data_IF_422724090261
#
_entry.id   IF_422724090261
#
_cell.length_a   1.000
_cell.length_b   1.000
_cell.length_c   1.000
_cell.angle_alpha   90.00
_cell.angle_beta   90.00
_cell.angle_gamma   90.00
#
_symmetry.space_group_name_H-M   'P 1'
#
loop_
_entity.id
_entity.type
_entity.pdbx_description
1 polymer ?
#
# COMPACT_ATOMS: atom_id res chain seq x y z
N UNK A 1 -17.71 3.03 -20.62
CA UNK A 1 -17.54 4.63 -20.54
C UNK A 1 -18.48 4.88 -18.95
N UNK A 2 -18.19 4.39 -17.71
CA UNK A 2 -18.99 5.21 -16.90
C UNK A 2 -18.27 5.24 -16.26
N UNK A 3 -17.97 6.99 -15.83
CA UNK A 3 -17.55 7.64 -15.08
C UNK A 3 -17.70 7.10 -13.27
N UNK A 4 -16.82 6.27 -12.71
CA UNK A 4 -17.31 6.05 -11.28
C UNK A 4 -16.24 7.51 -10.13
N UNK A 5 -17.53 8.26 -9.97
CA UNK A 5 -17.37 9.00 -9.20
C UNK A 5 -16.96 8.47 -7.67
N UNK A 6 -15.50 8.06 -8.13
CA UNK A 6 -14.78 7.91 -6.22
C UNK A 6 -15.36 8.83 -5.45
N UNK A 7 -16.40 8.56 -4.45
CA UNK A 7 -16.93 9.80 -3.43
C UNK A 7 -15.86 8.94 -2.33
N UNK A 8 -14.86 9.33 -2.40
CA UNK A 8 -14.41 9.43 -1.10
C UNK A 8 -14.57 10.36 -0.30
N UNK A 9 -15.47 9.46 0.67
CA UNK A 9 -15.51 9.96 2.26
C UNK A 9 -14.42 10.22 3.10
N UNK A 10 -13.71 10.94 2.51
CA UNK A 10 -12.72 11.49 3.14
C UNK A 10 -13.35 12.31 4.38
N UNK A 11 -13.87 11.52 5.81
CA UNK A 11 -13.95 11.79 6.77
C UNK A 11 -12.32 12.52 7.36
N UNK A 12 -12.20 13.94 6.46
CA UNK A 12 -11.61 15.08 6.97
C UNK A 12 -12.01 15.21 7.85
N UNK A 13 -11.58 15.18 9.29
CA UNK A 13 -11.57 15.80 10.36
C UNK A 13 -11.38 17.04 9.68
N UNK A 14 -12.55 17.74 9.03
CA UNK A 14 -12.40 19.35 8.83
C UNK A 14 -12.45 19.47 10.69
N UNK A 15 -11.09 19.83 10.68
CA UNK A 15 -10.93 21.00 12.00
C UNK A 15 -10.92 22.21 10.57
N UNK A 16 -11.93 22.16 10.13
CA UNK A 16 -12.13 23.76 10.09
C UNK A 16 -11.48 25.13 10.89
N UNK A 17 -10.30 24.76 11.00
CA UNK A 17 -9.44 26.20 11.27
C UNK A 17 -10.13 26.78 10.60
N UNK A 18 -11.33 27.68 10.68
CA UNK A 18 -11.87 29.06 9.95
C UNK A 18 -10.41 29.76 10.59
N UNK A 19 -9.81 30.13 9.37
CA UNK A 19 -8.65 31.40 9.42
C UNK A 19 -9.38 32.46 9.58
N UNK A 20 -10.36 32.60 9.92
CA UNK A 20 -11.11 33.80 10.66
C UNK A 20 -11.20 34.09 11.80
N UNK A 21 -10.65 35.41 11.97
CA UNK A 21 -10.02 36.26 13.18
C UNK A 21 -11.16 35.58 13.85
N UNK A 22 -11.27 34.93 14.96
CA UNK A 22 -12.50 34.72 16.00
C UNK A 22 -13.12 36.12 16.64
N UNK A 23 -14.09 36.44 15.93
CA UNK A 23 -14.57 37.64 16.69
C UNK A 23 -14.74 37.33 18.59
N UNK A 24 -14.38 38.66 19.22
CA UNK A 24 -13.35 37.79 21.30
C UNK A 24 -14.55 37.61 21.67
N UNK A 25 -15.88 37.86 20.89
CA UNK A 25 -17.13 37.86 21.39
C UNK A 25 -17.95 36.30 21.21
N UNK A 26 -17.16 35.47 20.57
CA UNK A 26 -17.55 34.30 20.06
C UNK A 26 -16.72 33.44 21.16
N UNK A 27 -16.20 34.18 22.02
CA UNK A 27 -15.61 32.99 23.36
C UNK A 27 -16.88 33.08 24.09
N UNK A 28 -17.24 33.59 24.46
CA UNK A 28 -18.49 33.71 25.35
C UNK A 28 -19.40 31.74 25.59
N UNK A 29 -19.36 31.41 26.28
CA UNK A 29 -19.77 30.07 26.19
C UNK A 29 -18.97 28.86 26.46
N UNK A 30 -17.45 28.72 26.37
CA UNK A 30 -16.46 28.30 25.67
C UNK A 30 -15.30 28.31 27.05
N UNK A 31 -14.95 26.71 27.12
CA UNK A 31 -13.64 26.43 27.82
C UNK A 31 -12.81 26.62 27.19
N UNK A 32 -11.72 27.58 27.39
CA UNK A 32 -10.65 27.65 26.85
C UNK A 32 -9.40 27.66 27.77
N UNK A 33 -7.75 27.74 27.66
CA UNK A 33 -6.73 27.90 28.26
C UNK A 33 -6.16 28.58 27.27
N UNK A 34 -5.89 29.79 28.17
CA UNK A 34 -4.73 31.38 27.78
C UNK A 34 -3.27 30.39 27.99
N UNK A 35 -2.66 30.52 26.39
CA UNK A 35 -1.67 30.81 26.27
C UNK A 35 -0.52 31.23 26.56
N UNK A 36 -1.51 32.57 26.46
CA UNK A 36 -0.31 33.67 26.90
C UNK A 36 -0.53 34.64 27.18
N UNK A 37 0.04 35.68 27.93
CA UNK A 37 -0.55 37.06 28.66
C UNK A 37 -0.53 37.93 27.21
N UNK A 38 -0.24 37.91 25.97
CA UNK A 38 0.03 38.52 24.84
C UNK A 38 -1.64 39.01 24.57
N UNK A 39 -1.95 40.23 24.19
CA UNK A 39 -3.07 40.20 23.16
C UNK A 39 -2.53 40.63 21.61
N UNK A 40 -3.10 39.92 20.93
CA UNK A 40 -2.96 41.18 19.31
C UNK A 40 -3.88 41.74 19.15
N UNK A 41 -3.53 43.00 18.31
CA UNK A 41 -4.37 43.61 18.22
C UNK A 41 -3.81 43.77 16.11
N UNK A 42 -5.64 43.66 15.61
CA UNK A 42 -5.81 43.03 14.03
C UNK A 42 -4.63 43.46 12.77
N UNK A 43 -4.36 44.69 13.00
CA UNK A 43 -3.80 45.50 11.49
C UNK A 43 -2.71 45.83 11.96
N UNK A 44 -1.67 45.73 13.01
CA UNK A 44 -0.27 46.15 13.05
C UNK A 44 0.78 45.03 13.52
N UNK A 45 0.33 43.79 13.82
CA UNK A 45 1.23 42.65 14.07
C UNK A 45 1.74 42.90 15.70
N UNK A 46 1.66 43.88 16.21
CA UNK A 46 2.06 44.22 17.77
C UNK A 46 1.52 43.63 18.47
N UNK A 47 2.55 42.81 19.25
CA UNK A 47 1.89 42.56 20.63
C UNK A 47 2.40 43.49 21.36
N UNK A 48 1.65 43.75 22.55
CA UNK A 48 1.70 44.56 23.45
C UNK A 48 2.14 43.78 24.95
N UNK A 49 3.30 44.09 25.21
CA UNK A 49 3.34 43.13 26.21
C UNK A 49 2.70 43.75 27.51
N UNK A 50 2.09 42.90 28.21
CA UNK A 50 1.27 43.92 29.26
C UNK A 50 -0.17 44.70 29.22
N UNK A 51 -0.53 44.62 27.69
CA UNK A 51 -2.10 45.00 27.79
C UNK A 51 -3.23 44.15 28.25
N UNK A 52 -3.83 44.47 29.06
CA UNK A 52 -4.64 43.05 29.74
C UNK A 52 -4.48 43.09 31.32
N UNK A 53 -5.48 43.61 31.95
CA UNK A 53 -5.09 43.61 33.58
C UNK A 53 -6.69 42.65 34.06
N UNK A 54 -6.12 41.64 34.52
CA UNK A 54 -6.70 40.34 35.41
C UNK A 54 -7.10 40.68 36.59
N UNK A 55 -8.26 40.44 36.88
CA UNK A 55 -8.40 41.28 38.64
C UNK A 55 -9.49 39.88 38.95
N UNK A 56 -9.81 39.18 40.01
CA UNK A 56 -10.27 38.59 40.72
C UNK A 56 -11.88 39.68 41.43
N UNK A 57 -13.00 39.12 41.06
CA UNK A 57 -14.09 39.82 40.79
C UNK A 57 -14.35 40.51 42.28
N UNK A 58 -14.27 40.14 43.69
CA UNK A 58 -14.00 40.74 44.67
C UNK A 58 -13.03 41.92 44.87
N UNK A 59 -12.19 41.92 44.19
CA UNK A 59 -11.15 43.00 43.79
C UNK A 59 -11.75 44.24 43.35
N UNK A 60 -12.31 44.06 42.34
CA UNK A 60 -12.88 44.70 41.11
C UNK A 60 -14.13 45.77 42.22
N UNK A 61 -14.58 45.31 43.32
CA UNK A 61 -15.71 45.82 44.38
C UNK A 61 -15.03 46.43 45.01
N UNK A 62 -13.66 46.61 45.35
CA UNK A 62 -12.95 46.91 46.96
C UNK A 62 -11.82 48.18 46.36
N UNK A 63 -11.74 48.51 44.70
CA UNK A 63 -10.77 49.28 44.23
C UNK A 63 -10.98 49.89 43.25
N UNK A 64 -11.37 51.17 43.43
CA UNK A 64 -11.12 51.97 42.28
C UNK A 64 -9.75 51.90 41.44
N UNK A 65 -9.77 51.38 40.51
CA UNK A 65 -8.68 51.09 39.80
C UNK A 65 -6.88 50.98 40.13
N UNK A 66 -6.65 50.46 41.18
CA UNK A 66 -5.59 50.26 41.72
C UNK A 66 -4.37 48.70 41.49
N UNK A 67 -3.72 49.32 40.02
CA UNK A 67 -2.76 48.06 40.10
C UNK A 67 -2.43 47.48 41.01
N UNK A 68 -3.18 45.91 41.01
CA UNK A 68 -2.50 45.02 41.78
C UNK A 68 -2.71 43.50 40.99
N UNK A 69 -1.86 43.37 39.93
CA UNK A 69 -2.06 42.39 38.89
C UNK A 69 -1.60 41.12 39.97
N UNK A 70 -2.92 40.26 39.70
CA UNK A 70 -3.22 39.09 39.90
C UNK A 70 -1.87 37.96 38.90
N UNK A 71 -1.24 37.30 40.04
CA UNK A 71 -0.35 36.36 39.20
C UNK A 71 -0.45 36.01 37.84
N UNK A 72 -0.41 36.70 36.69
CA UNK A 72 -0.42 35.94 35.70
C UNK A 72 0.18 34.82 35.13
N UNK A 73 1.04 34.20 35.93
CA UNK A 73 1.14 32.68 35.80
C UNK A 73 0.32 32.05 36.75
N UNK A 74 -1.01 32.11 37.30
CA UNK A 74 -1.97 31.49 37.70
C UNK A 74 -2.73 31.31 36.75
N UNK A 75 -3.00 31.77 36.03
CA UNK A 75 -4.36 31.43 35.01
C UNK A 75 -3.89 30.96 33.21
N UNK A 76 -2.39 31.53 32.99
CA UNK A 76 -1.93 30.63 31.98
C UNK A 76 -1.59 29.19 31.91
N UNK A 77 -2.26 28.83 30.95
CA UNK A 77 -2.21 27.07 31.04
C UNK A 77 -3.37 25.89 31.86
N UNK A 78 -4.21 26.96 32.40
CA UNK A 78 -5.18 26.56 33.15
C UNK A 78 -6.67 26.65 32.36
N UNK A 79 -7.53 25.43 32.20
CA UNK A 79 -9.03 25.63 31.71
C UNK A 79 -9.98 26.91 32.93
N UNK A 80 -10.32 27.75 31.63
CA UNK A 80 -11.27 29.12 32.15
C UNK A 80 -12.76 28.53 31.53
N UNK A 81 -13.85 28.98 31.78
CA UNK A 81 -14.56 28.55 31.03
C UNK A 81 -15.28 30.48 31.39
N UNK A 82 -15.07 31.26 29.84
CA UNK A 82 -15.97 32.03 29.52
C UNK A 82 -17.11 32.46 29.77
N UNK A 83 -17.64 33.02 30.91
CA UNK A 83 -18.56 33.67 30.84
C UNK A 83 -19.24 34.71 30.46
N UNK A 84 -18.49 35.60 30.52
CA UNK A 84 -19.26 36.76 29.34
C UNK A 84 -18.07 37.23 28.84
N UNK A 85 -18.62 38.31 28.01
CA UNK A 85 -17.69 38.89 26.73
C UNK A 85 -18.42 40.39 26.86
N UNK A 86 -17.87 41.39 27.22
CA UNK A 86 -18.96 42.86 27.13
C UNK A 86 -18.01 43.96 26.83
N UNK A 87 -18.50 45.13 26.18
CA UNK A 87 -18.32 46.57 26.48
C UNK A 87 -18.60 47.33 27.44
N UNK A 88 -17.91 47.92 28.09
CA UNK A 88 -18.15 48.57 29.34
C UNK A 88 -18.04 49.98 29.00
N UNK A 89 -18.86 51.32 29.25
CA UNK A 89 -18.07 53.04 29.43
C UNK A 89 -17.65 52.81 30.63
N UNK A 90 -16.53 53.87 30.43
CA UNK A 90 -16.21 54.37 32.06
C UNK A 90 -17.06 56.13 32.23
N UNK A 91 -17.20 55.96 33.50
CA UNK A 91 -18.47 57.18 33.48
C UNK A 91 -17.67 58.82 33.81
N UNK A 92 -16.12 58.43 34.01
CA UNK A 92 -15.59 59.78 33.63
C UNK A 92 -15.06 60.34 32.48
N UNK A 93 -14.49 59.22 31.39
CA UNK A 93 -13.63 60.16 30.51
C UNK A 93 -14.04 59.55 28.94
N UNK A 94 -15.93 58.81 28.71
CA UNK A 94 -16.18 58.61 27.90
C UNK A 94 -15.28 57.46 26.86
N UNK A 95 -14.22 56.71 27.77
CA UNK A 95 -13.16 55.61 27.08
C UNK A 95 -14.21 54.23 27.52
N UNK A 96 -14.04 53.53 26.59
CA UNK A 96 -14.66 51.88 26.88
C UNK A 96 -13.69 50.99 27.68
N UNK A 97 -13.94 50.05 27.70
CA UNK A 97 -13.23 48.91 28.10
C UNK A 97 -13.72 47.34 27.46
N UNK A 98 -13.12 46.75 27.37
CA UNK A 98 -13.54 45.61 27.19
C UNK A 98 -13.35 44.46 28.01
N UNK A 99 -14.25 43.89 28.61
CA UNK A 99 -14.63 42.85 30.06
C UNK A 99 -14.48 41.38 29.31
N UNK A 100 -13.49 40.59 29.84
CA UNK A 100 -13.93 39.09 29.65
C UNK A 100 -13.85 38.61 31.00
N UNK A 101 -15.30 37.91 31.68
CA UNK A 101 -15.26 37.25 32.75
C UNK A 101 -14.91 35.58 32.68
N UNK A 102 -14.14 35.13 33.27
CA UNK A 102 -14.23 33.81 33.42
C UNK A 102 -13.84 33.25 34.69
N UNK A 103 -15.08 32.28 34.52
CA UNK A 103 -15.62 31.49 35.84
C UNK A 103 -13.68 29.89 35.89
N UNK A 104 -13.16 30.38 37.00
CA UNK A 104 -12.83 28.75 37.32
C UNK A 104 -12.94 28.32 38.36
N UNK A 105 -12.68 26.88 38.71
CA UNK A 105 -13.50 26.00 39.74
C UNK A 105 -13.74 26.32 41.28
N UNK A 106 -12.90 28.09 41.14
CA UNK A 106 -13.01 27.94 42.76
C UNK A 106 -13.22 29.60 42.25
N UNK A 107 -13.16 30.70 41.90
CA UNK A 107 -13.16 31.66 41.68
C UNK A 107 -13.66 32.65 40.50
N UNK A 108 -14.29 33.21 40.46
CA UNK A 108 -14.58 34.24 38.99
C UNK A 108 -13.57 35.22 38.83
N UNK A 109 -13.11 34.98 37.62
CA UNK A 109 -11.81 36.22 37.55
C UNK A 109 -12.46 37.46 36.01
N UNK A 110 -11.73 38.59 36.21
CA UNK A 110 -12.30 39.42 35.05
C UNK A 110 -10.34 40.12 34.12
N UNK A 111 -11.20 39.85 33.25
CA UNK A 111 -10.07 40.33 32.39
C UNK A 111 -10.32 41.61 31.61
N UNK A 112 -9.70 42.73 31.88
CA UNK A 112 -9.47 44.17 31.73
C UNK A 112 -9.40 44.59 30.47
N UNK A 113 -9.57 44.94 29.56
CA UNK A 113 -9.04 45.55 28.52
C UNK A 113 -9.11 47.25 27.88
N UNK A 114 -8.64 48.11 27.90
CA UNK A 114 -9.25 49.55 27.89
C UNK A 114 -9.02 49.38 26.36
N UNK A 115 -10.06 49.84 25.74
CA UNK A 115 -9.63 50.07 24.17
C UNK A 115 -9.42 51.54 23.82
N UNK A 116 -8.60 52.12 24.21
CA UNK A 116 -7.68 53.09 23.63
C UNK A 116 -5.77 52.73 24.07
N UNK A 117 -5.52 52.96 23.12
CA UNK A 117 -3.94 52.39 23.12
C UNK A 117 -3.33 53.77 23.35
N UNK A 118 -2.12 53.90 24.10
CA UNK A 118 -1.47 55.03 23.96
C UNK A 118 -0.47 54.88 23.07
N UNK A 119 -0.20 55.35 21.47
CA UNK A 119 0.66 55.20 20.60
C UNK A 119 1.96 55.90 21.21
N UNK A 120 3.27 55.09 20.64
CA UNK A 120 4.23 56.52 21.21
C UNK A 120 4.53 57.43 19.56
N UNK A 121 3.76 57.11 18.95
CA UNK A 121 3.48 57.90 17.77
C UNK A 121 2.92 60.09 18.33
N UNK A 122 3.97 60.48 17.55
CA UNK A 122 3.42 61.75 17.82
C UNK A 122 3.30 62.50 16.32
N UNK A 123 1.77 63.09 16.30
CA UNK A 123 1.33 63.55 15.30
C UNK A 123 1.21 65.27 16.03
N UNK A 124 2.17 65.89 15.31
CA UNK A 124 2.13 67.59 15.30
C UNK A 124 2.37 67.64 16.72
N UNK A 125 3.14 66.80 17.44
CA UNK A 125 3.64 66.84 19.06
C UNK A 125 3.04 66.60 19.87
N UNK A 126 2.05 66.27 19.66
CA UNK A 126 0.94 64.95 20.57
C UNK A 126 0.70 63.84 20.26
N UNK A 127 0.84 63.45 21.67
CA UNK A 127 0.22 62.05 21.77
C UNK A 127 -0.76 61.42 21.12
N UNK A 128 -1.28 60.59 20.09
CA UNK A 128 -2.56 60.27 19.40
C UNK A 128 -2.58 58.77 20.34
N UNK A 129 -3.91 58.88 20.87
CA UNK A 129 -4.84 57.73 21.45
C UNK A 129 -5.52 56.99 20.45
N UNK A 130 -5.12 55.71 19.56
CA UNK A 130 -6.00 54.84 18.92
C UNK A 130 -7.04 54.34 19.65
N UNK A 131 -8.14 54.62 18.95
CA UNK A 131 -8.99 53.33 19.64
C UNK A 131 -8.90 52.08 18.90
N UNK A 132 -9.18 51.16 19.63
CA UNK A 132 -9.21 49.52 19.49
C UNK A 132 -10.45 49.60 18.93
N UNK A 133 -10.83 49.09 17.67
CA UNK A 133 -12.54 47.88 17.40
C UNK A 133 -12.07 46.19 18.47
N UNK A 134 -12.82 46.56 19.21
CA UNK A 134 -13.76 45.22 20.37
C UNK A 134 -13.15 43.89 19.29
N UNK A 135 -13.43 43.94 18.02
CA UNK A 135 -13.48 43.08 17.13
C UNK A 135 -11.97 42.24 16.69
N UNK A 136 -11.37 43.34 16.38
CA UNK A 136 -10.23 42.80 16.47
C UNK A 136 -8.83 42.83 17.53
N UNK A 137 -9.49 42.57 18.38
CA UNK A 137 -8.97 42.08 19.41
C UNK A 137 -8.78 40.43 19.64
N UNK A 138 -7.82 39.90 19.56
CA UNK A 138 -7.63 38.56 19.39
C UNK A 138 -6.52 37.69 20.94
N UNK A 139 -7.14 36.86 21.18
CA UNK A 139 -6.27 36.17 22.52
C UNK A 139 -5.74 34.98 22.04
N UNK A 140 -4.43 34.58 22.14
CA UNK A 140 -4.07 33.31 22.25
C UNK A 140 -4.56 32.37 23.28
N UNK A 141 -5.23 31.39 22.56
CA UNK A 141 -6.15 30.44 23.73
C UNK A 141 -6.14 28.86 22.74
N UNK A 142 -6.34 28.04 24.03
CA UNK A 142 -6.77 26.62 22.98
C UNK A 142 -7.57 26.58 23.71
N UNK A 143 -9.12 25.94 22.65
CA UNK A 143 -10.25 25.18 22.70
C UNK A 143 -10.19 23.82 23.41
N UNK A 144 -10.61 24.05 24.76
CA UNK A 144 -10.59 22.91 25.31
C UNK A 144 -11.47 21.73 24.92
N UNK A 145 -12.88 22.25 24.51
CA UNK A 145 -13.56 21.23 24.05
C UNK A 145 -13.02 20.91 22.61
N UNK A 146 -12.82 21.25 21.93
CA UNK A 146 -11.63 20.92 20.94
C UNK A 146 -10.71 19.96 20.98
N UNK A 147 -9.95 20.14 22.12
CA UNK A 147 -8.39 19.13 22.57
C UNK A 147 -9.09 18.13 23.17
N UNK A 148 -10.12 18.10 23.58
CA UNK A 148 -11.45 16.95 24.36
C UNK A 148 -11.79 16.22 23.00
N UNK A 149 -12.26 16.82 22.46
CA UNK A 149 -12.83 16.09 21.16
C UNK A 149 -11.41 15.29 20.69
N UNK A 150 -10.73 15.96 19.76
CA UNK A 150 -9.44 15.38 19.49
C UNK A 150 -8.77 14.20 19.83
N UNK A 151 -8.99 14.75 21.28
CA UNK A 151 -8.09 13.50 22.23
C UNK A 151 -8.73 12.35 22.18
N UNK A 152 -10.12 11.97 22.35
CA UNK A 152 -11.18 11.08 22.38
C UNK A 152 -11.17 10.45 20.97
N UNK A 153 -10.91 11.25 19.63
CA UNK A 153 -10.87 10.64 18.44
C UNK A 153 -9.52 10.18 18.06
N UNK A 154 -8.48 10.52 18.75
CA UNK A 154 -7.54 9.90 18.39
C UNK A 154 -6.56 8.93 19.37
N UNK A 155 -7.20 8.72 20.48
CA UNK A 155 -6.69 8.26 21.28
C UNK A 155 -6.24 6.72 21.29
N UNK A 156 -4.93 6.34 21.25
CA UNK A 156 -4.92 4.60 20.85
C UNK A 156 -4.79 4.47 19.59
N UNK A 157 -5.38 5.59 18.99
CA UNK A 157 -4.86 5.62 17.53
C UNK A 157 -3.65 5.20 17.17
N UNK A 158 -3.46 4.08 16.14
CA UNK A 158 -2.56 4.30 15.50
C UNK A 158 -2.06 4.62 14.19
N UNK A 159 -1.03 5.13 13.74
CA UNK A 159 -0.73 5.72 12.76
C UNK A 159 1.04 5.78 12.06
N UNK A 160 0.95 6.41 10.75
CA UNK A 160 2.05 6.43 10.16
C UNK A 160 2.55 8.25 10.02
N UNK A 161 3.98 8.55 9.98
CA UNK A 161 4.16 9.59 9.18
C UNK A 161 4.30 9.32 7.49
N UNK A 162 3.63 10.35 6.61
CA UNK A 162 3.76 10.39 5.45
C UNK A 162 5.43 10.08 5.02
N UNK A 163 5.97 9.21 3.95
CA UNK A 163 6.96 8.79 3.64
C UNK A 163 7.79 8.26 4.70
N UNK A 164 7.26 7.62 5.49
CA UNK A 164 7.97 6.59 6.77
C UNK A 164 6.73 5.53 6.95
N UNK A 165 7.62 4.44 6.88
CA UNK A 165 6.88 3.25 7.62
C UNK A 165 7.24 2.36 8.80
N UNK A 166 7.18 3.29 9.79
CA UNK A 166 7.11 3.13 11.12
C UNK A 166 6.20 3.99 11.86
N UNK A 167 5.41 2.60 12.42
CA UNK A 167 4.18 2.77 12.98
C UNK A 167 4.57 3.22 14.45
N UNK A 168 3.37 4.47 14.62
CA UNK A 168 3.08 5.26 15.74
C UNK A 168 1.53 4.65 16.48
N UNK A 169 1.76 5.12 17.81
CA UNK A 169 0.27 4.84 18.81
C UNK A 169 0.11 6.53 19.36
N UNK A 170 -0.96 6.82 19.52
CA UNK A 170 -1.11 8.00 20.18
C UNK A 170 -1.28 8.16 21.82
N UNK A 171 -0.69 8.48 22.36
CA UNK A 171 -1.00 8.59 23.61
C UNK A 171 -1.78 9.32 24.75
N UNK A 172 -1.52 10.69 24.32
CA UNK A 172 -1.96 11.75 24.96
C UNK A 172 -2.04 13.14 24.50
N UNK A 173 -2.68 13.69 24.50
CA UNK A 173 -2.37 15.36 24.14
C UNK A 173 -2.67 16.04 25.56
N UNK A 174 -1.59 16.86 26.06
CA UNK A 174 -1.40 17.48 26.83
C UNK A 174 -0.81 19.10 26.68
N UNK A 175 -1.10 19.71 27.47
CA UNK A 175 -0.41 21.44 26.88
C UNK A 175 0.66 21.84 28.11
N UNK A 176 1.49 21.35 27.24
CA UNK A 176 3.10 22.11 28.36
C UNK A 176 3.01 23.64 28.43
N UNK A 177 3.59 24.34 28.95
CA UNK A 177 3.67 25.92 29.31
C UNK A 177 2.48 26.03 27.93
N UNK A 178 2.80 26.65 26.97
CA UNK A 178 2.12 27.88 25.83
C UNK A 178 1.89 26.60 24.91
N UNK A 179 2.29 25.65 24.90
CA UNK A 179 2.19 24.92 23.56
C UNK A 179 1.52 23.37 23.93
N UNK A 180 0.72 22.90 22.83
CA UNK A 180 -0.06 21.81 22.45
C UNK A 180 1.10 20.69 22.36
N UNK A 181 1.33 19.92 23.32
CA UNK A 181 2.15 18.76 23.06
C UNK A 181 1.05 17.10 23.17
N UNK A 182 1.55 17.07 22.16
CA UNK A 182 0.98 15.83 20.97
C UNK A 182 1.70 14.23 21.51
N UNK A 183 1.71 13.37 22.50
CA UNK A 183 2.75 12.44 22.87
C UNK A 183 2.35 11.04 22.06
N UNK A 184 3.17 10.41 21.97
CA UNK A 184 3.02 9.11 21.14
C UNK A 184 4.09 8.30 21.17
N UNK A 185 3.89 6.93 20.83
CA UNK A 185 4.97 6.30 21.20
C UNK A 185 4.95 4.76 19.71
N UNK A 186 6.41 4.35 20.04
CA UNK A 186 6.49 3.26 18.87
C UNK A 186 6.23 2.15 19.11
N UNK A 187 6.20 0.96 18.46
CA UNK A 187 6.47 -0.64 19.13
C UNK A 187 7.15 -0.74 20.01
N UNK A 188 8.52 -0.36 20.20
CA UNK A 188 9.14 -0.11 21.13
C UNK A 188 9.19 0.12 22.79
N UNK A 189 7.66 1.52 22.14
CA UNK A 189 7.36 2.00 24.03
C UNK A 189 7.96 2.72 23.95
N UNK A 190 9.14 3.23 23.15
CA UNK A 190 9.63 4.32 23.10
C UNK A 190 9.11 5.74 22.98
N UNK A 191 9.24 6.91 23.45
CA UNK A 191 7.92 7.56 23.45
C UNK A 191 8.37 8.96 22.94
N UNK A 192 7.59 9.75 22.05
CA UNK A 192 7.98 10.78 21.29
C UNK A 192 7.16 12.12 21.67
N UNK A 193 7.70 13.61 21.43
CA UNK A 193 6.62 14.15 21.50
C UNK A 193 6.66 15.30 20.61
N UNK A 194 5.21 16.14 19.83
CA UNK A 194 5.42 17.14 18.80
C UNK A 194 4.61 17.75 19.30
N UNK A 195 5.68 19.32 19.42
CA UNK A 195 5.09 20.23 20.07
C UNK A 195 4.10 21.16 18.80
N UNK A 196 2.62 21.76 19.60
CA UNK A 196 1.69 22.47 18.61
C UNK A 196 1.53 23.79 18.77
N UNK A 197 2.05 24.95 18.19
CA UNK A 197 1.63 26.11 19.12
C UNK A 197 0.32 26.51 19.06
N UNK A 198 0.25 27.32 19.98
CA UNK A 198 -1.29 27.99 20.37
C UNK A 198 -1.49 29.01 19.20
N UNK A 199 -2.98 28.68 18.60
CA UNK A 199 -3.47 29.25 17.58
C UNK A 199 -3.09 31.33 17.94
N UNK A 200 -2.29 31.74 16.99
CA UNK A 200 -2.33 33.23 17.07
C UNK A 200 -3.74 33.41 15.91
N UNK A 201 -4.52 33.94 15.84
CA UNK A 201 -5.22 34.78 14.79
C UNK A 201 -4.55 35.45 13.79
N UNK A 202 -3.37 35.78 13.88
CA UNK A 202 -2.64 36.24 12.74
C UNK A 202 -1.02 36.34 12.35
N UNK A 203 -0.95 35.08 12.64
CA UNK A 203 0.48 35.03 12.67
C UNK A 203 0.55 33.80 11.38
N UNK A 204 0.88 34.37 10.45
CA UNK A 204 1.13 33.85 8.53
C UNK A 204 2.02 32.63 8.59
N UNK A 205 2.72 32.21 9.90
CA UNK A 205 3.96 31.87 9.44
C UNK A 205 3.99 30.36 10.41
N UNK A 206 2.95 29.81 10.98
CA UNK A 206 3.19 28.52 11.93
C UNK A 206 3.44 27.38 11.57
N UNK A 207 4.54 26.96 11.12
CA UNK A 207 4.43 25.86 10.18
C UNK A 207 3.85 24.58 11.27
N UNK A 208 4.07 24.66 12.50
CA UNK A 208 3.41 23.87 13.51
C UNK A 208 2.69 23.89 13.96
N UNK A 209 0.90 23.90 12.87
CA UNK A 209 -0.23 23.61 13.27
C UNK A 209 -0.61 22.34 13.87
N UNK A 210 -1.92 22.28 14.33
CA UNK A 210 -2.47 20.94 14.22
C UNK A 210 -2.86 20.50 13.12
N UNK A 211 -3.30 21.10 12.34
CA UNK A 211 -3.58 21.11 10.55
C UNK A 211 -2.58 20.73 9.99
N UNK A 212 -1.18 21.08 10.03
CA UNK A 212 0.39 20.57 9.55
C UNK A 212 0.42 19.21 10.20
N UNK A 213 0.46 18.70 11.87
CA UNK A 213 0.41 17.53 11.92
C UNK A 213 -0.68 16.57 11.71
N UNK A 214 -1.96 17.37 11.44
CA UNK A 214 -2.65 15.85 10.47
C UNK A 214 -2.76 15.95 9.57
N UNK A 215 -2.40 16.55 8.89
CA UNK A 215 -1.31 16.77 7.17
C UNK A 215 -0.61 15.62 7.25
N UNK A 216 0.71 15.52 7.71
CA UNK A 216 1.83 14.78 7.89
C UNK A 216 1.20 13.70 8.44
N UNK A 217 0.08 13.02 8.62
CA UNK A 217 0.18 11.24 9.43
C UNK A 217 -0.63 10.50 8.44
N UNK A 218 -0.71 9.24 8.46
CA UNK A 218 -1.62 8.36 8.26
C UNK A 218 -2.41 7.92 8.58
N UNK A 219 -3.19 7.47 9.50
CA UNK A 219 -4.10 6.27 10.12
C UNK A 219 -4.25 5.03 9.28
N UNK A 220 -3.98 4.09 10.63
CA UNK A 220 -3.70 2.77 10.43
C UNK A 220 -5.13 2.36 9.92
N UNK A 221 -5.70 2.42 10.54
CA UNK A 221 -7.38 2.18 10.19
C UNK A 221 -7.68 2.65 8.64
N UNK A 222 -7.28 3.64 7.86
CA UNK A 222 -7.92 4.30 6.83
C UNK A 222 -7.20 3.61 5.94
N UNK A 223 -5.77 3.28 6.09
CA UNK A 223 -5.41 2.62 4.85
C UNK A 223 -5.49 0.60 4.97
N UNK A 224 -6.63 0.33 5.83
CA UNK A 224 -6.76 -0.81 6.31
C UNK A 224 -8.06 -0.84 5.62
N UNK A 225 -8.65 0.41 5.78
CA UNK A 225 -10.18 0.58 5.32
C UNK A 225 -10.10 0.28 3.72
N UNK A 226 -8.75 1.00 2.94
CA UNK A 226 -8.55 1.41 1.91
C UNK A 226 -8.61 0.24 1.12
N UNK A 227 -7.48 -0.35 1.85
CA UNK A 227 -7.18 -1.87 1.79
C UNK A 227 -8.97 -2.96 1.39
N UNK A 228 -9.34 -2.92 2.06
CA UNK A 228 -10.90 -3.71 1.74
C UNK A 228 -11.63 -2.97 0.83
N UNK A 229 -11.62 -1.34 0.37
CA UNK A 229 -12.41 -1.10 -0.44
C UNK A 229 -11.95 -1.64 -1.67
N UNK A 230 -10.39 -1.84 -1.80
CA UNK A 230 -9.88 -2.75 -3.06
C UNK A 230 -10.27 -4.02 -3.82
N UNK A 231 -10.63 -4.69 -2.79
CA UNK A 231 -11.09 -6.19 -3.09
C UNK A 231 -13.07 -6.23 -2.68
N UNK A 232 -13.68 -6.07 -3.31
CA UNK A 232 -14.65 -7.14 -3.02
C UNK A 232 -14.63 -7.99 -1.87
N UNK A 233 -15.56 -7.40 -1.12
CA UNK A 233 -16.18 -8.49 0.58
C UNK A 233 -16.12 -9.87 0.13
N UNK A 234 -17.07 -10.15 -0.57
CA UNK A 234 -17.63 -11.61 -1.09
C UNK A 234 -16.65 -12.34 -1.84
N UNK A 235 -15.65 -11.35 -2.74
CA UNK A 235 -14.41 -12.38 -3.59
C UNK A 235 -13.56 -12.76 -2.73
N UNK A 236 -13.02 -11.95 -0.87
CA UNK A 236 -11.99 -12.11 -0.14
C UNK A 236 -12.92 -13.49 0.52
N UNK A 237 -13.91 -13.23 1.20
CA UNK A 237 -14.42 -14.18 1.68
C UNK A 237 -14.74 -15.59 0.93
N UNK A 238 -15.48 -15.64 -0.63
CA UNK A 238 -14.87 -17.14 -1.28
C UNK A 238 -13.73 -17.40 -1.43
N UNK A 239 -12.43 -16.92 -1.60
CA UNK A 239 -11.04 -17.04 -1.31
C UNK A 239 -10.61 -17.28 -0.29
N UNK A 240 -11.40 -17.23 1.13
CA UNK A 240 -10.49 -17.77 2.18
C UNK A 240 -11.43 -19.28 2.48
N UNK A 241 -13.15 -19.13 2.31
CA UNK A 241 -13.61 -20.69 2.05
C UNK A 241 -13.32 -21.26 1.05
N UNK A 242 -12.57 -21.16 0.11
CA UNK A 242 -12.02 -22.04 -0.61
C UNK A 242 -10.76 -22.38 -0.43
N UNK A 243 -9.84 -21.63 0.19
CA UNK A 243 -8.38 -21.91 0.35
C UNK A 243 -8.00 -22.03 1.78
N UNK A 244 -8.65 -21.94 2.97
CA UNK A 244 -8.18 -21.46 4.31
C UNK A 244 -7.96 -22.79 4.62
N UNK A 245 -6.99 -23.43 5.24
CA UNK A 245 -6.59 -24.69 5.74
C UNK A 245 -6.84 -26.16 4.97
N UNK A 246 -6.50 -25.52 3.27
CA UNK A 246 -6.59 -26.42 2.25
C UNK A 246 -5.15 -26.39 1.49
N UNK A 247 -4.43 -27.85 0.99
CA UNK A 247 -3.62 -28.24 0.34
C UNK A 247 -3.60 -26.90 -0.96
N UNK A 248 -2.52 -26.61 -1.20
CA UNK A 248 -2.67 -25.41 -2.82
C UNK A 248 -1.48 -25.54 -3.48
N UNK A 249 -1.12 -25.68 -4.78
CA UNK A 249 -0.26 -25.63 -5.32
C UNK A 249 0.26 -24.01 -6.24
N UNK A 250 1.14 -23.47 -6.05
CA UNK A 250 2.34 -22.75 -6.23
C UNK A 250 1.87 -23.17 -7.84
N UNK A 251 1.90 -22.76 -9.11
CA UNK A 251 2.50 -23.24 -10.51
C UNK A 251 3.18 -22.28 -10.95
N UNK A 252 3.86 -20.91 -10.57
CA UNK A 252 4.33 -19.60 -11.36
C UNK A 252 5.19 -19.21 -9.95
N UNK A 253 6.70 -18.49 -10.07
CA UNK A 253 7.74 -18.12 -9.44
C UNK A 253 8.46 -19.02 -8.61
N UNK A 254 9.66 -18.45 -7.50
CA UNK A 254 10.76 -19.34 -7.32
C UNK A 254 10.47 -20.14 -6.19
N UNK A 255 9.04 -19.92 -5.91
CA UNK A 255 8.89 -20.81 -4.18
C UNK A 255 7.48 -22.06 -5.46
N UNK A 256 7.44 -22.72 -6.23
CA UNK A 256 6.54 -23.42 -6.65
C UNK A 256 6.04 -24.38 -5.75
N UNK A 257 5.22 -25.00 -5.66
CA UNK A 257 5.13 -26.45 -5.09
C UNK A 257 4.11 -26.43 -4.29
N UNK A 258 3.65 -27.28 -3.36
CA UNK A 258 2.74 -27.61 -2.54
C UNK A 258 2.60 -27.18 -0.77
N UNK A 259 1.50 -26.56 -0.75
CA UNK A 259 1.90 -25.32 0.50
C UNK A 259 0.08 -25.67 1.44
N UNK A 260 0.31 -25.16 2.76
CA UNK A 260 -0.88 -25.34 3.39
C UNK A 260 -1.39 -23.80 3.40
N UNK A 261 -2.66 -23.55 3.31
CA UNK A 261 -3.07 -21.81 3.59
C UNK A 261 -3.33 -21.65 4.98
N UNK A 262 -2.58 -21.60 5.50
CA UNK A 262 -3.08 -21.04 7.15
C UNK A 262 -3.72 -20.28 7.23
N UNK A 263 -3.26 -19.05 7.10
CA UNK A 263 -4.21 -17.53 6.94
C UNK A 263 -4.59 -16.61 6.01
N UNK A 264 -5.27 -15.87 6.18
CA UNK A 264 -5.47 -14.76 4.96
C UNK A 264 -5.63 -13.45 5.96
N UNK A 265 -4.91 -12.88 6.28
CA UNK A 265 -4.68 -11.28 6.41
C UNK A 265 -4.48 -9.96 6.34
N UNK A 266 -4.76 -9.05 6.68
CA UNK A 266 -4.49 -8.04 6.12
C UNK A 266 -3.15 -7.45 6.92
N UNK A 267 -2.29 -7.48 6.21
CA UNK A 267 -0.83 -6.38 6.91
C UNK A 267 0.11 -5.29 5.57
N UNK A 268 0.76 -5.09 6.25
CA UNK A 268 1.39 -3.89 5.63
C UNK A 268 3.16 -4.12 5.35
N UNK A 269 2.76 -4.30 3.27
CA UNK A 269 3.96 -4.73 2.81
C UNK A 269 4.63 -3.70 2.33
N UNK A 270 4.56 -2.65 2.99
CA UNK A 270 5.38 -1.23 2.24
C UNK A 270 6.75 -1.43 3.11
N UNK A 271 7.83 -0.80 1.80
CA UNK A 271 8.60 -0.89 2.36
C UNK A 271 9.53 0.85 2.88
N UNK A 272 8.86 1.60 1.85
CA UNK A 272 8.80 2.69 2.12
C UNK A 272 8.68 3.44 3.00
N UNK A 273 6.51 3.70 2.35
CA UNK A 273 5.76 3.63 2.80
C UNK A 273 4.77 2.53 3.22
N UNK A 274 3.89 3.02 4.23
CA UNK A 274 2.70 1.63 4.61
C UNK A 274 1.74 1.48 3.14
N UNK A 275 1.95 0.53 2.73
CA UNK A 275 1.05 -0.20 1.71
C UNK A 275 0.45 -1.48 2.44
N UNK A 276 -1.18 -1.95 3.03
CA UNK A 276 -2.05 -2.89 3.45
C UNK A 276 -2.54 -3.43 2.28
N UNK A 277 -2.17 -5.05 2.14
CA UNK A 277 -2.94 -5.83 1.35
C UNK A 277 -3.56 -7.11 2.14
N UNK A 278 -4.21 -7.95 1.59
CA UNK A 278 -4.34 -9.16 1.94
C UNK A 278 -3.12 -9.82 1.18
N UNK A 279 -2.99 -11.03 2.69
CA UNK A 279 -1.75 -11.58 2.05
C UNK A 279 -2.04 -13.50 2.73
N UNK A 280 -1.93 -13.90 1.67
CA UNK A 280 -1.53 -15.48 2.08
C UNK A 280 -0.63 -15.58 2.88
N UNK A 281 -1.02 -16.45 4.06
CA UNK A 281 0.39 -17.02 4.68
C UNK A 281 0.39 -18.63 4.34
N UNK A 282 1.10 -19.19 3.73
CA UNK A 282 1.17 -20.33 3.27
C UNK A 282 2.83 -21.16 3.70
N UNK A 283 2.42 -22.32 4.19
CA UNK A 283 3.42 -23.19 5.07
C UNK A 283 3.20 -24.58 4.29
N UNK A 284 5.07 -24.76 4.45
CA UNK A 284 5.02 -25.99 3.57
C UNK A 284 6.73 -26.36 4.46
N UNK A 285 6.28 -27.58 5.42
CA UNK A 285 6.71 -28.21 6.46
C UNK A 285 7.05 -27.18 7.40
N UNK A 286 8.40 -26.74 8.03
CA UNK A 286 9.00 -25.43 9.06
C UNK A 286 8.96 -24.39 8.25
N UNK A 287 8.89 -23.89 6.48
CA UNK A 287 9.04 -22.94 5.67
C UNK A 287 7.55 -22.33 6.05
N UNK A 288 7.76 -20.90 6.01
CA UNK A 288 6.55 -19.70 6.08
C UNK A 288 6.71 -18.76 5.06
N UNK A 289 5.71 -18.95 3.96
CA UNK A 289 6.00 -17.76 2.87
C UNK A 289 4.52 -16.99 3.12
N UNK A 290 4.80 -15.80 2.69
CA UNK A 290 3.76 -14.47 2.70
C UNK A 290 3.97 -14.30 0.94
N UNK A 291 2.22 -14.17 0.68
CA UNK A 291 2.14 -13.54 -0.61
C UNK A 291 0.68 -12.78 -0.89
N UNK A 292 1.13 -11.70 -1.08
CA UNK A 292 0.18 -10.93 -1.19
C UNK A 292 -0.81 -11.24 -2.35
N UNK A 293 -2.25 -10.91 -2.22
CA UNK A 293 -3.46 -10.97 -3.06
C UNK A 293 -3.09 -10.19 -3.98
N UNK A 294 -3.34 -10.75 -5.01
CA UNK A 294 -3.06 -10.12 -6.92
C UNK A 294 -4.50 -10.41 -7.61
N UNK A 295 -4.65 -9.15 -8.91
CA UNK A 295 -5.76 -9.57 -9.14
C UNK A 295 -6.20 -10.82 -10.01
N UNK A 296 -4.88 -11.01 -10.48
CA UNK A 296 -5.03 -12.88 -11.50
C UNK A 296 -4.33 -14.01 -9.96
N UNK A 297 -5.08 -14.48 -9.74
CA UNK A 297 -4.49 -15.63 -8.66
C UNK A 297 -4.47 -16.84 -9.55
N UNK A 298 -4.54 -17.21 -10.62
CA UNK A 298 -4.18 -18.38 -11.50
C UNK A 298 -3.24 -19.27 -11.30
N UNK A 299 -2.17 -18.60 -10.75
CA UNK A 299 -1.29 -19.16 -10.32
C UNK A 299 -1.12 -20.41 -8.85
N UNK A 300 -2.61 -20.13 -8.28
CA UNK A 300 -2.74 -20.92 -7.10
C UNK A 300 -4.23 -21.74 -7.15
N UNK A 301 -3.63 -22.87 -7.31
CA UNK A 301 -4.77 -23.67 -7.45
C UNK A 301 -4.61 -24.58 -6.50
N UNK A 302 -6.20 -25.62 -6.59
CA UNK A 302 -6.31 -26.71 -4.91
C UNK A 302 -4.97 -27.58 -5.43
N UNK A 303 -4.44 -28.44 -4.70
CA UNK A 303 -3.77 -29.69 -4.42
C UNK A 303 -4.29 -30.90 -6.02
N UNK A 304 -5.36 -30.92 -5.42
CA UNK A 304 -6.26 -31.67 -5.88
C UNK A 304 -6.82 -31.81 -6.96
N UNK A 305 -7.20 -30.67 -7.29
CA UNK A 305 -7.28 -30.15 -8.54
C UNK A 305 -6.10 -30.40 -9.40
N UNK A 306 -5.08 -29.91 -9.26
CA UNK A 306 -3.34 -29.69 -9.62
C UNK A 306 -3.15 -31.34 -9.88
N UNK A 307 -3.34 -32.08 -9.07
CA UNK A 307 -3.56 -33.25 -9.09
C UNK A 307 -4.10 -34.32 -10.40
N UNK A 308 -5.09 -34.29 -10.24
CA UNK A 308 -6.28 -34.64 -11.24
C UNK A 308 -5.57 -33.91 -12.47
N UNK A 309 -5.58 -32.64 -12.58
CA UNK A 309 -4.85 -32.49 -14.30
C UNK A 309 -3.73 -33.28 -14.26
N UNK A 310 -2.75 -33.24 -14.10
CA UNK A 310 -1.48 -33.95 -14.40
C UNK A 310 -2.02 -35.23 -14.13
N UNK A 311 -2.79 -36.09 -13.48
CA UNK A 311 -3.51 -37.94 -14.02
C UNK A 311 -4.04 -37.35 -15.55
N UNK A 312 -4.95 -36.63 -15.60
CA UNK A 312 -5.40 -36.51 -17.28
C UNK A 312 -4.94 -36.04 -18.46
N UNK A 313 -3.54 -35.41 -17.90
CA UNK A 313 -2.82 -35.30 -18.97
C UNK A 313 -1.71 -36.06 -19.61
N UNK A 314 -1.28 -37.01 -17.95
CA UNK A 314 -0.81 -38.49 -18.03
C UNK A 314 -1.27 -39.40 -19.07
N UNK A 315 -2.54 -40.06 -18.46
CA UNK A 315 -3.34 -40.55 -19.34
C UNK A 315 -3.33 -40.54 -20.36
N UNK A 316 -3.56 -38.62 -21.29
CA UNK A 316 -3.67 -38.63 -22.62
C UNK A 316 -2.37 -39.02 -23.26
N UNK A 317 -1.14 -38.89 -22.32
CA UNK A 317 0.41 -38.99 -23.44
C UNK A 317 0.12 -40.18 -23.52
N UNK A 318 -0.09 -41.20 -22.29
CA UNK A 318 -0.02 -42.85 -22.63
C UNK A 318 -1.24 -43.09 -23.57
N UNK A 319 -1.85 -42.80 -23.86
CA UNK A 319 -2.47 -43.01 -25.07
C UNK A 319 -2.75 -42.63 -26.22
N UNK A 320 -1.51 -41.48 -26.50
CA UNK A 320 -1.34 -41.13 -28.27
C UNK A 320 0.03 -42.06 -28.45
N UNK A 321 1.43 -42.49 -26.95
CA UNK A 321 2.13 -43.09 -27.60
C UNK A 321 1.94 -44.73 -27.76
N UNK A 322 0.56 -45.39 -27.01
CA UNK A 322 -0.08 -46.36 -27.60
C UNK A 322 -0.38 -46.43 -28.79
N UNK A 323 -1.23 -45.46 -29.42
CA UNK A 323 -1.87 -45.07 -30.75
C UNK A 323 -0.71 -45.26 -31.48
N UNK A 324 0.48 -44.62 -31.33
CA UNK A 324 1.47 -44.49 -32.26
C UNK A 324 2.43 -45.59 -32.66
N UNK A 325 2.44 -46.23 -31.44
CA UNK A 325 3.08 -48.02 -31.32
C UNK A 325 2.46 -48.69 -32.21
N UNK A 326 0.73 -48.87 -32.28
CA UNK A 326 0.21 -49.48 -32.53
C UNK A 326 -0.01 -49.82 -34.33
N UNK A 327 0.49 -47.93 -34.40
CA UNK A 327 0.19 -47.51 -35.90
C UNK A 327 1.90 -48.50 -36.46
N UNK A 328 2.97 -47.77 -35.34
CA UNK A 328 4.34 -48.26 -36.59
C UNK A 328 3.98 -50.28 -36.77
N UNK A 329 3.62 -50.63 -35.45
CA UNK A 329 3.55 -52.10 -35.74
C UNK A 329 2.67 -52.15 -36.96
N UNK A 330 1.37 -52.28 -37.16
CA UNK A 330 0.95 -52.21 -38.47
C UNK A 330 1.49 -51.76 -40.09
N UNK A 331 2.54 -50.79 -39.71
CA UNK A 331 2.91 -50.52 -41.04
C UNK A 331 4.30 -51.57 -41.13
N UNK A 332 4.61 -51.87 -40.11
CA UNK A 332 5.78 -52.83 -39.80
C UNK A 332 5.14 -53.80 -40.38
N UNK A 333 3.63 -54.32 -40.30
CA UNK A 333 3.10 -55.75 -40.74
C UNK A 333 3.11 -55.79 -42.06
N UNK A 334 2.25 -54.69 -42.45
CA UNK A 334 2.21 -54.07 -44.06
C UNK A 334 3.27 -54.09 -44.43
N UNK A 335 4.33 -53.90 -44.64
CA UNK A 335 5.43 -54.00 -45.27
C UNK A 335 6.43 -55.31 -45.16
N UNK A 336 6.31 -55.98 -44.61
CA UNK A 336 6.37 -57.41 -44.27
C UNK A 336 5.26 -58.06 -45.48
N UNK A 337 4.39 -57.98 -45.06
CA UNK A 337 3.50 -58.42 -45.96
C UNK A 337 3.81 -58.20 -47.44
N UNK A 338 3.67 -56.95 -47.66
CA UNK A 338 4.16 -56.88 -49.11
C UNK A 338 5.39 -57.08 -49.73
N UNK A 339 6.83 -57.36 -48.85
CA UNK A 339 7.85 -57.97 -49.26
C UNK A 339 7.39 -59.49 -49.72
N UNK A 340 6.83 -59.92 -49.00
CA UNK A 340 6.81 -61.41 -48.77
C UNK A 340 5.83 -61.80 -50.11
N UNK A 341 4.58 -61.20 -50.32
CA UNK A 341 3.71 -61.10 -51.46
C UNK A 341 4.96 -61.16 -52.75
N UNK A 342 5.63 -60.04 -52.69
CA UNK A 342 6.63 -59.68 -54.05
C UNK A 342 7.75 -60.58 -54.28
N UNK A 343 8.45 -61.23 -53.12
CA UNK A 343 9.66 -61.56 -53.14
C UNK A 343 9.57 -63.54 -52.63
N UNK A 344 8.66 -63.75 -52.00
CA UNK A 344 8.05 -64.85 -51.50
C UNK A 344 9.29 -64.62 -50.04
N UNK A 345 9.07 -65.83 -48.98
CA UNK A 345 8.79 -65.93 -47.52
C UNK A 345 9.96 -65.78 -47.25
N UNK A 346 11.06 -66.24 -48.23
CA UNK A 346 12.66 -66.58 -47.92
C UNK A 346 13.23 -65.27 -48.21
N UNK A 347 12.84 -64.91 -49.35
CA UNK A 347 13.63 -63.91 -50.06
C UNK A 347 13.32 -62.56 -48.90
N UNK A 348 12.13 -62.33 -48.42
CA UNK A 348 11.17 -61.07 -47.88
C UNK A 348 12.05 -61.25 -46.21
N UNK A 349 12.32 -62.45 -46.10
CA UNK A 349 13.01 -62.40 -44.42
C UNK A 349 14.29 -62.12 -44.32
N UNK A 350 15.41 -62.19 -45.73
CA UNK A 350 16.72 -61.95 -45.61
C UNK A 350 17.04 -60.37 -46.09
N UNK A 351 15.67 -59.69 -46.65
CA UNK A 351 15.46 -58.43 -46.98
C UNK A 351 15.37 -57.40 -45.88
N UNK A 352 14.26 -58.27 -44.80
CA UNK A 352 14.13 -57.73 -43.31
C UNK A 352 14.93 -57.92 -42.49
N UNK A 353 16.23 -58.37 -42.47
CA UNK A 353 17.82 -58.87 -41.91
C UNK A 353 18.58 -57.93 -42.66
N UNK A 354 18.23 -56.87 -43.51
CA UNK A 354 18.92 -56.67 -44.21
C UNK A 354 20.42 -57.68 -44.52
N UNK A 355 20.11 -58.60 -45.01
CA UNK A 355 20.98 -59.46 -45.99
C UNK A 355 20.64 -60.00 -47.05
N UNK A 356 22.12 -60.06 -47.63
CA UNK A 356 21.97 -59.96 -49.76
C UNK A 356 22.55 -61.75 -49.68
N UNK A 357 21.64 -62.31 -50.56
CA UNK A 357 22.01 -63.55 -51.15
C UNK A 357 22.38 -63.91 -52.03
N UNK A 358 23.13 -64.33 -53.41
CA UNK A 358 23.87 -64.78 -54.35
C UNK A 358 22.00 -65.12 -55.12
N UNK A 359 22.10 -64.50 -56.29
CA UNK A 359 20.56 -65.17 -56.90
C UNK A 359 19.92 -64.01 -56.63
N UNK A 360 19.79 -62.99 -56.08
CA UNK A 360 19.31 -61.84 -55.80
C UNK A 360 18.94 -61.35 -56.78
N UNK A 361 17.64 -60.39 -57.02
CA UNK A 361 17.90 -59.61 -57.96
C UNK A 361 18.19 -57.74 -57.83
N UNK A 362 18.66 -57.28 -58.64
CA UNK A 362 19.22 -55.48 -58.49
C UNK A 362 18.14 -55.19 -57.56
N UNK A 363 17.06 -55.21 -57.51
CA UNK A 363 15.42 -54.37 -56.82
C UNK A 363 15.66 -55.38 -55.45
N UNK A 364 15.75 -56.58 -55.15
CA UNK A 364 15.80 -57.05 -53.94
C UNK A 364 17.10 -56.60 -53.31
N UNK A 365 18.25 -56.17 -53.60
CA UNK A 365 19.45 -55.79 -53.48
C UNK A 365 19.41 -54.12 -52.20
N UNK A 366 18.53 -53.41 -53.52
CA UNK A 366 18.07 -52.33 -53.00
C UNK A 366 17.30 -52.36 -51.73
N UNK A 367 16.49 -53.19 -51.73
CA UNK A 367 15.16 -53.32 -51.18
C UNK A 367 15.62 -53.90 -49.29
N UNK A 368 16.83 -54.57 -49.57
CA UNK A 368 17.81 -54.89 -48.75
C UNK A 368 18.65 -53.68 -47.93
N UNK A 369 19.71 -53.54 -48.54
CA UNK A 369 20.55 -52.57 -48.52
C UNK A 369 20.26 -51.13 -48.74
N UNK A 370 19.34 -50.82 -49.52
CA UNK A 370 19.14 -49.26 -50.06
C UNK A 370 19.88 -49.36 -51.21
N UNK A 371 19.57 -48.21 -52.02
CA UNK A 371 20.62 -47.72 -53.08
C UNK A 371 21.88 -47.58 -53.03
N UNK A 372 22.97 -48.59 -53.53
CA UNK A 372 24.11 -48.05 -53.77
C UNK A 372 24.51 -46.77 -54.02
N UNK A 373 26.11 -46.48 -53.47
CA UNK A 373 26.62 -45.13 -53.63
C UNK A 373 27.11 -45.01 -54.63
N UNK A 374 27.37 -45.70 -55.65
CA UNK A 374 28.02 -45.47 -57.11
C UNK A 374 28.30 -46.98 -57.59
N UNK A 375 27.82 -47.02 -59.03
CA UNK A 375 27.39 -48.38 -59.75
C UNK A 375 28.51 -47.95 -61.04
N UNK A 376 29.56 -49.02 -60.78
CA UNK A 376 30.40 -49.17 -62.00
C UNK A 376 30.03 -50.08 -63.03
N UNK A 377 29.89 -49.94 -64.75
CA UNK A 377 28.87 -50.25 -65.64
C UNK A 377 29.95 -51.00 -66.42
N UNK A 378 30.43 -52.51 -67.04
CA UNK A 378 31.00 -52.54 -67.91
C UNK A 378 29.85 -53.60 -69.22
N UNK A 379 29.67 -53.12 -70.11
CA UNK A 379 29.16 -54.01 -71.02
C UNK A 379 30.14 -54.73 -72.63
N UNK A 380 30.03 -56.21 -72.05
CA UNK A 380 30.68 -56.93 -72.87
C UNK A 380 29.77 -57.78 -74.02
N UNK A 381 30.44 -58.11 -74.98
CA UNK A 381 29.50 -59.42 -75.98
C UNK A 381 28.57 -60.36 -75.18
N UNK A 382 29.01 -60.45 -73.98
CA UNK A 382 27.99 -61.89 -73.42
C UNK A 382 27.43 -60.87 -72.19
N UNK A 383 27.44 -59.71 -72.41
CA UNK A 383 26.20 -59.14 -71.32
C UNK A 383 26.19 -58.08 -70.89
N UNK A 384 25.22 -57.32 -69.77
CA UNK A 384 26.17 -56.41 -68.64
C UNK A 384 26.67 -57.14 -67.73
N UNK A 385 27.36 -56.19 -67.00
CA UNK A 385 28.16 -56.34 -65.79
C UNK A 385 27.99 -55.33 -65.03
N UNK A 386 27.70 -55.30 -63.52
CA UNK A 386 27.61 -54.33 -62.88
C UNK A 386 28.30 -54.46 -61.80
N UNK A 387 28.76 -53.58 -61.09
CA UNK A 387 29.62 -53.87 -59.49
C UNK A 387 29.43 -52.11 -58.76
N UNK A 388 28.03 -52.50 -57.77
CA UNK A 388 27.53 -51.62 -56.85
C UNK A 388 28.29 -51.67 -55.56
N UNK A 389 28.55 -49.95 -55.62
CA UNK A 389 29.32 -49.73 -54.33
C UNK A 389 28.59 -49.30 -53.02
N UNK A 390 28.28 -49.74 -51.78
CA UNK A 390 27.69 -49.57 -50.57
C UNK A 390 28.38 -48.95 -50.10
N UNK A 391 30.04 -49.47 -49.78
CA UNK A 391 30.97 -48.76 -48.64
C UNK A 391 32.18 -49.14 -49.00
N UNK A 392 33.27 -48.87 -48.11
CA UNK A 392 34.74 -48.77 -48.71
C UNK A 392 34.69 -50.21 -48.56
N UNK A 393 34.78 -51.84 -49.64
CA UNK A 393 35.10 -52.94 -49.11
C UNK A 393 34.40 -53.49 -49.34
N UNK A 394 32.45 -52.98 -49.59
CA UNK A 394 31.54 -53.58 -49.67
C UNK A 394 31.13 -52.98 -50.62
N UNK A 395 30.87 -54.62 -51.66
CA UNK A 395 30.61 -54.40 -53.06
C UNK A 395 29.88 -55.37 -53.44
N UNK A 396 28.36 -55.22 -54.08
CA UNK A 396 27.85 -55.97 -55.01
C UNK A 396 28.04 -56.45 -56.57
N UNK A 397 27.91 -57.59 -57.29
CA UNK A 397 28.20 -57.99 -58.41
C UNK A 397 27.37 -58.98 -59.49
N UNK A 398 26.95 -58.24 -60.13
CA UNK A 398 25.63 -58.31 -61.25
C UNK A 398 26.00 -58.88 -62.63
N UNK A 399 25.55 -59.65 -62.92
CA UNK A 399 25.33 -60.21 -64.54
C UNK A 399 23.98 -60.32 -64.62
N UNK A 400 23.81 -59.16 -65.80
CA UNK A 400 22.45 -58.50 -65.76
C UNK A 400 21.87 -58.22 -64.71
N UNK A 401 20.60 -58.61 -63.98
CA UNK A 401 20.09 -58.26 -63.58
C UNK A 401 20.20 -59.21 -61.87
N UNK A 402 21.09 -60.25 -61.93
CA UNK A 402 21.15 -61.04 -60.60
C UNK A 402 22.32 -60.73 -60.05
N UNK A 403 22.15 -61.21 -58.63
CA UNK A 403 23.52 -61.00 -57.85
C UNK A 403 24.13 -62.21 -58.15
N UNK A 404 25.42 -61.85 -58.45
CA UNK A 404 26.63 -63.19 -58.91
C UNK A 404 27.88 -63.29 -57.65
N UNK A 405 28.31 -62.27 -56.78
CA UNK A 405 28.82 -61.98 -56.11
C UNK A 405 28.63 -60.83 -54.85
N UNK A 406 29.16 -61.31 -53.77
CA UNK A 406 29.28 -60.70 -52.90
C UNK A 406 30.79 -60.28 -52.04
N UNK A 407 31.13 -58.81 -51.97
CA UNK A 407 32.35 -58.39 -51.05
C UNK A 407 31.91 -57.74 -49.98
N UNK A 408 32.03 -58.14 -48.93
CA UNK A 408 31.95 -57.71 -47.67
C UNK A 408 33.57 -57.56 -46.80
#
# INVERSE_FOLDING_TARGET
MTRNVCLSLLLSLVFVSNAFSQNIFELKGKNIILTSDKIAFGWKNSYHDNFGEIYNVESLKKYKFSSKNLYKGDIIGKPLFVNDVRIINQSNNKKKALIISFDTHSDTLVMYLPLYLKTNDYIGGFRVDVEVNPEEISLCYHNCDEINRTKNQIQNKRFYFKGKNELFIFDNISIEKDLLCVQYSDKTSQKYQYYISAYSTNYRHNNNSFNTFTSSILFEDDLISQCKQKYDNAYIAALTDSLLNKEIYLSSGAKRGFYICENISIENIGTKEPCYNYIFTLRQEEDIIKLPIQNDMSHIVLADIYREEQRIKEEQRQREEAEYQSMLEKEEREYKASLIKKYGKKNALLILENAVQIGFTKEMCVEAWGEPYDINRTVTKNGVHEQWVYDIGRYLYFDGNILTAIQD
#
